data_IF_690904245276
#
_entry.id   IF_690904245276
#
_cell.length_a   1.000
_cell.length_b   1.000
_cell.length_c   1.000
_cell.angle_alpha   90.00
_cell.angle_beta   90.00
_cell.angle_gamma   90.00
#
_symmetry.space_group_name_H-M   'P 1'
#
loop_
_entity.id
_entity.type
_entity.pdbx_description
1 polymer ?
#
# COMPACT_ATOMS: atom_id res chain seq x y z
N UNK A 1 19.91 -4.06 6.99
CA UNK A 1 18.35 -4.38 6.68
C UNK A 1 18.07 -4.14 5.74
N UNK A 2 16.65 -4.66 4.78
CA UNK A 2 16.79 -4.13 3.56
C UNK A 2 14.61 -3.24 4.35
N UNK A 3 14.59 -3.00 3.22
CA UNK A 3 13.55 -2.15 3.21
C UNK A 3 12.49 -2.65 2.90
N UNK A 4 11.13 -2.78 3.25
CA UNK A 4 9.47 -2.73 3.12
C UNK A 4 9.01 -2.26 2.43
N UNK A 5 8.18 -1.81 1.55
CA UNK A 5 7.37 -1.06 0.52
C UNK A 5 6.24 -1.52 0.93
N UNK A 6 4.92 0.05 1.26
CA UNK A 6 3.47 -0.58 0.97
C UNK A 6 2.85 0.12 0.42
N UNK A 7 1.62 -0.28 -0.08
CA UNK A 7 0.97 0.27 -1.31
C UNK A 7 -0.49 0.30 -0.83
N UNK A 8 -1.03 1.61 -1.25
CA UNK A 8 -2.41 1.49 -0.94
C UNK A 8 -2.85 2.03 -2.31
N UNK A 9 -3.74 1.53 -2.92
CA UNK A 9 -3.83 1.11 -4.18
C UNK A 9 -5.46 2.04 -4.46
N UNK A 10 -5.71 3.08 -4.74
CA UNK A 10 -7.09 3.89 -5.10
C UNK A 10 -7.81 3.73 -6.27
N UNK A 11 -8.49 4.38 -6.59
CA UNK A 11 -8.97 4.69 -7.71
C UNK A 11 -8.46 5.35 -8.83
N UNK A 12 -7.32 6.68 -8.18
CA UNK A 12 -7.13 7.89 -8.83
C UNK A 12 -5.34 7.74 -8.33
N UNK A 13 -5.35 7.29 -6.96
CA UNK A 13 -3.41 7.85 -6.31
C UNK A 13 -3.60 6.17 -5.92
N UNK A 14 -2.34 6.28 -6.16
CA UNK A 14 -1.45 5.13 -5.31
C UNK A 14 -0.42 5.83 -4.18
N UNK A 15 -1.29 5.30 -3.03
CA UNK A 15 -0.56 5.77 -1.66
C UNK A 15 0.69 5.07 -1.46
N UNK A 16 1.91 5.36 -1.45
CA UNK A 16 3.67 4.54 -0.86
C UNK A 16 4.16 4.90 0.37
N UNK A 17 4.40 3.99 1.07
CA UNK A 17 5.34 4.04 2.16
C UNK A 17 6.53 3.09 2.40
N UNK A 18 7.53 3.48 2.82
CA UNK A 18 8.74 3.22 2.66
C UNK A 18 9.08 2.85 4.07
N UNK A 19 9.74 1.88 4.84
CA UNK A 19 10.21 1.21 6.23
C UNK A 19 11.89 2.08 6.15
N UNK A 20 11.97 2.00 7.37
CA UNK A 20 13.48 2.21 7.15
C UNK A 20 14.19 0.69 7.49
N UNK A 21 15.33 1.23 7.24
CA UNK A 21 16.88 -0.26 7.22
C UNK A 21 16.71 -1.07 8.65
N UNK A 22 16.10 -0.51 9.31
CA UNK A 22 16.05 -1.43 10.78
C UNK A 22 14.19 -2.08 10.74
N UNK A 23 13.60 -1.72 10.16
CA UNK A 23 12.15 -2.23 10.16
C UNK A 23 11.28 -1.86 10.81
N UNK A 24 11.52 -0.87 11.57
CA UNK A 24 11.03 -0.13 13.12
C UNK A 24 10.18 0.75 12.79
N UNK A 25 10.20 1.60 11.92
CA UNK A 25 9.28 2.31 11.30
C UNK A 25 8.90 2.64 10.23
N UNK A 26 7.79 2.75 9.59
CA UNK A 26 7.07 3.48 8.39
C UNK A 26 6.98 4.44 8.47
N UNK A 27 7.05 5.33 7.30
CA UNK A 27 7.44 6.72 6.78
C UNK A 27 6.55 6.95 5.31
N UNK A 28 5.60 8.08 5.03
CA UNK A 28 5.27 8.17 3.53
C UNK A 28 5.96 8.06 2.42
N UNK A 29 6.29 7.90 1.82
CA UNK A 29 7.20 8.38 0.75
C UNK A 29 7.01 9.21 -0.61
N UNK A 30 5.63 8.69 -0.84
CA UNK A 30 5.16 9.49 -1.94
C UNK A 30 3.25 8.78 -2.27
N UNK A 31 3.02 9.73 -3.24
CA UNK A 31 1.49 9.32 -3.66
C UNK A 31 1.85 9.72 -5.88
N UNK A 32 1.54 8.23 -5.93
CA UNK A 32 1.17 8.26 -7.50
C UNK A 32 0.51 8.91 -7.92
N UNK A 33 0.25 9.33 -9.34
CA UNK A 33 -0.92 9.77 -9.53
C UNK A 33 -1.16 8.58 -10.83
N UNK A 34 -2.49 7.72 -10.90
CA UNK A 34 -2.65 6.14 -11.51
C UNK A 34 -2.67 6.80 -13.27
N UNK A 35 -1.83 5.94 -13.80
CA UNK A 35 -1.97 6.32 -15.16
C UNK A 35 -1.98 5.24 -16.37
N UNK A 36 -2.31 4.26 -15.43
CA UNK A 36 -2.17 2.82 -16.20
C UNK A 36 -2.04 1.64 -15.39
N UNK A 37 -2.05 0.29 -15.77
CA UNK A 37 -1.67 -0.59 -14.98
C UNK A 37 0.08 -1.03 -15.63
N UNK A 38 0.22 -0.94 -16.61
CA UNK A 38 1.71 -1.38 -17.08
C UNK A 38 2.73 -0.17 -16.77
N UNK A 39 1.95 1.52 -16.48
CA UNK A 39 2.84 2.23 -16.56
C UNK A 39 3.40 2.12 -14.53
N UNK A 40 2.37 2.17 -13.79
CA UNK A 40 1.75 2.34 -12.32
C UNK A 40 2.92 1.10 -12.06
N UNK A 41 3.17 0.06 -12.26
CA UNK A 41 3.90 -1.41 -11.82
C UNK A 41 5.05 -0.64 -12.51
N UNK A 42 5.60 -0.42 -13.81
CA UNK A 42 6.85 0.43 -14.21
C UNK A 42 7.47 1.44 -13.41
N UNK A 43 6.58 2.01 -12.77
CA UNK A 43 6.85 2.92 -11.78
C UNK A 43 6.99 2.40 -10.39
N UNK A 44 6.26 1.77 -9.97
CA UNK A 44 6.80 1.22 -8.73
C UNK A 44 7.93 -0.12 -8.94
N UNK A 45 8.00 -0.55 -9.59
CA UNK A 45 9.58 -1.40 -9.79
C UNK A 45 10.35 -0.23 -9.50
N UNK A 46 10.51 0.96 -10.76
CA UNK A 46 11.01 1.84 -10.37
C UNK A 46 11.55 1.79 -8.98
N UNK A 47 10.77 2.08 -7.96
CA UNK A 47 10.53 2.57 -6.74
C UNK A 47 11.44 1.49 -5.76
N UNK A 48 11.06 -0.01 -6.04
CA UNK A 48 12.07 -1.06 -5.62
C UNK A 48 13.20 -1.04 -5.87
N UNK A 49 13.22 -0.90 -7.30
CA UNK A 49 14.71 -0.58 -7.11
C UNK A 49 15.56 0.22 -6.93
N UNK A 50 15.30 1.08 -6.28
CA UNK A 50 15.83 2.78 -6.01
C UNK A 50 16.15 2.84 -4.62
N UNK A 51 15.00 2.16 -3.83
CA UNK A 51 15.19 2.01 -2.35
C UNK A 51 15.50 0.98 -1.47
N UNK A 52 15.97 0.02 -2.85
CA UNK A 52 16.06 -1.47 -2.56
C UNK A 52 15.44 -2.28 -1.35
N UNK A 53 14.10 -2.27 -2.18
CA UNK A 53 13.21 -2.66 -1.01
C UNK A 53 13.39 -4.23 -1.44
N UNK A 54 12.70 -5.01 -0.29
CA UNK A 54 13.10 -6.47 -0.40
C UNK A 54 11.72 -7.05 0.00
N UNK A 55 10.84 -6.46 0.17
CA UNK A 55 8.99 -6.91 0.01
C UNK A 55 7.85 -5.52 -0.23
N UNK A 56 6.97 -6.31 -0.50
CA UNK A 56 5.78 -5.39 -1.23
C UNK A 56 4.79 -5.72 -0.29
N UNK A 57 4.24 -4.70 0.44
CA UNK A 57 2.42 -5.08 1.17
C UNK A 57 1.73 -4.52 0.10
N UNK A 58 0.63 -4.80 0.25
CA UNK A 58 -0.42 -4.04 -0.79
C UNK A 58 -1.56 -4.45 0.37
N UNK A 59 -2.41 -2.96 0.37
CA UNK A 59 -3.41 -3.23 1.26
C UNK A 59 -4.71 -3.52 0.42
N UNK A 60 -5.70 -4.70 0.87
CA UNK A 60 -6.71 -5.27 0.45
C UNK A 60 -8.05 -4.90 1.16
N UNK A 61 -8.93 -3.69 0.23
CA UNK A 61 -10.15 -3.02 1.12
C UNK A 61 -11.24 -4.97 1.33
N UNK A 62 -11.09 -5.14 1.89
CA UNK A 62 -12.03 -6.22 2.19
C UNK A 62 -13.87 -5.36 2.73
N UNK A 63 -14.93 -5.83 2.93
CA UNK A 63 -15.55 -5.47 3.76
C UNK A 63 -15.94 -6.15 4.94
N UNK A 64 -16.22 -5.11 5.83
CA UNK A 64 -16.85 -5.67 7.58
C UNK A 64 -17.55 -6.98 7.35
N UNK A 65 -18.24 -7.69 6.26
CA UNK A 65 -18.70 -8.86 6.52
C UNK A 65 -17.73 -9.53 5.75
N UNK A 66 -16.68 -9.35 5.43
CA UNK A 66 -15.70 -10.24 4.43
C UNK A 66 -16.07 -10.78 2.90
N UNK A 67 -16.92 -9.83 2.52
CA UNK A 67 -17.34 -10.05 1.17
C UNK A 67 -15.98 -9.14 0.59
N UNK A 68 -16.05 -9.24 -0.89
CA UNK A 68 -15.24 -8.53 -1.67
C UNK A 68 -15.95 -7.73 -2.79
N UNK A 69 -15.58 -6.69 -2.51
CA UNK A 69 -16.18 -5.39 -3.76
C UNK A 69 -15.43 -6.00 -4.89
N UNK A 70 -16.06 -4.94 -6.10
CA UNK A 70 -15.46 -4.91 -7.69
C UNK A 70 -14.18 -4.12 -7.29
N UNK A 71 -13.87 -3.14 -6.62
CA UNK A 71 -12.23 -2.65 -6.46
C UNK A 71 -11.84 -3.84 -6.18
N UNK A 72 -11.77 -4.31 -4.52
CA UNK A 72 -11.01 -5.45 -4.61
C UNK A 72 -10.59 -6.11 -5.17
N UNK A 73 -11.04 -6.70 -6.33
CA UNK A 73 -11.24 -7.95 -7.44
C UNK A 73 -10.13 -6.69 -8.36
N UNK A 74 -10.57 -5.73 -8.58
CA UNK A 74 -9.28 -4.77 -9.27
C UNK A 74 -7.82 -4.94 -8.88
N UNK A 75 -7.89 -4.35 -7.47
CA UNK A 75 -6.80 -4.58 -6.39
C UNK A 75 -5.83 -6.02 -6.75
N UNK A 76 -6.74 -7.32 -6.84
CA UNK A 76 -6.33 -8.05 -6.83
C UNK A 76 -5.14 -8.61 -8.39
N UNK A 77 -6.10 -8.53 -9.06
CA UNK A 77 -5.93 -8.39 -10.86
C UNK A 77 -4.48 -7.28 -10.41
N UNK A 78 -4.37 -6.29 -10.51
CA UNK A 78 -3.41 -5.40 -10.04
C UNK A 78 -2.04 -5.98 -9.73
N UNK A 79 -2.66 -6.48 -8.69
CA UNK A 79 -1.60 -6.76 -7.79
C UNK A 79 -0.50 -8.20 -7.86
N UNK A 80 -1.31 -9.53 -8.67
CA UNK A 80 -1.28 -10.24 -9.43
C UNK A 80 -0.07 -10.44 -10.26
N UNK A 81 -0.13 -9.07 -11.68
CA UNK A 81 0.60 -8.74 -12.48
C UNK A 81 1.76 -8.03 -11.84
N UNK A 82 1.60 -6.96 -10.84
CA UNK A 82 2.81 -6.48 -10.06
C UNK A 82 3.63 -7.62 -9.57
N UNK A 83 3.44 -8.54 -8.85
CA UNK A 83 3.77 -9.75 -8.31
C UNK A 83 4.93 -10.20 -9.39
N UNK A 84 4.23 -10.45 -10.41
CA UNK A 84 4.97 -11.34 -11.60
C UNK A 84 6.37 -10.20 -12.54
N UNK A 85 5.76 -9.22 -12.13
CA UNK A 85 7.03 -8.19 -12.60
C UNK A 85 8.19 -7.47 -11.65
N UNK A 86 7.53 -8.12 -10.37
CA UNK A 86 8.86 -7.86 -9.41
C UNK A 86 9.54 -9.28 -8.94
N UNK A 87 10.92 -8.83 -8.72
CA UNK A 87 11.86 -9.81 -8.82
C UNK A 87 11.54 -9.99 -6.75
N UNK A 88 11.27 -9.59 -6.06
CA UNK A 88 10.74 -9.35 -4.81
C UNK A 88 9.36 -10.06 -3.97
N UNK A 89 8.87 -10.60 -2.84
CA UNK A 89 7.49 -11.35 -2.49
C UNK A 89 7.09 -10.15 -2.69
N UNK A 90 5.64 -10.17 -2.79
CA UNK A 90 4.33 -9.47 -2.50
C UNK A 90 3.23 -10.03 -1.82
N UNK A 91 2.72 -9.37 -0.64
CA UNK A 91 1.68 -9.76 0.37
C UNK A 91 0.55 -8.77 0.15
N UNK A 92 -0.52 -9.80 0.33
CA UNK A 92 -1.62 -8.60 0.91
C UNK A 92 -1.88 -8.29 2.50
N UNK A 93 -2.41 -7.53 2.80
CA UNK A 93 -2.45 -7.15 4.64
C UNK A 93 -4.15 -6.89 4.25
N UNK A 94 -5.17 -7.27 4.94
CA UNK A 94 -6.17 -6.56 5.40
C UNK A 94 -6.37 -5.37 6.05
N UNK A 95 -6.99 -4.27 5.26
CA UNK A 95 -6.95 -2.77 5.46
C UNK A 95 -7.82 -2.25 6.29
N UNK A 96 -8.82 -3.01 7.05
CA UNK A 96 -10.01 -2.95 7.67
C UNK A 96 -10.04 -2.28 8.98
N UNK A 97 -8.90 -2.54 9.11
CA UNK A 97 -8.38 -2.05 10.79
C UNK A 97 -7.69 -0.52 10.47
N UNK A 98 -6.75 -0.31 9.45
CA UNK A 98 -6.31 1.17 9.21
C UNK A 98 -7.06 2.09 8.61
N UNK A 99 -7.98 1.78 7.86
CA UNK A 99 -8.69 3.08 7.16
C UNK A 99 -9.44 3.42 7.88
N UNK A 100 -10.04 3.22 9.31
CA UNK A 100 -10.60 4.20 10.53
C UNK A 100 -9.00 5.16 11.38
N UNK A 101 -8.70 4.22 11.06
CA UNK A 101 -7.03 5.28 11.82
C UNK A 101 -6.94 6.18 11.10
N UNK A 102 -6.49 6.01 9.97
CA UNK A 102 -6.39 7.46 8.90
C UNK A 102 -7.39 8.44 8.77
N UNK A 103 -8.60 8.15 8.71
CA UNK A 103 -9.65 9.30 8.89
C UNK A 103 -9.74 9.68 10.30
N UNK A 104 -9.38 9.04 11.31
CA UNK A 104 -9.41 9.49 12.74
C UNK A 104 -8.43 11.03 12.61
N UNK A 105 -6.86 10.51 11.98
CA UNK A 105 -5.65 11.20 12.04
C UNK A 105 -6.62 12.76 11.33
N UNK A 106 -6.73 12.17 9.95
CA UNK A 106 -6.92 13.40 9.34
C UNK A 106 -8.27 14.23 9.84
N UNK A 107 -9.13 13.91 10.96
CA UNK A 107 -9.95 14.82 11.41
C UNK A 107 -9.85 15.70 12.39
N UNK A 108 -8.69 15.07 13.20
CA UNK A 108 -7.92 15.80 14.19
C UNK A 108 -7.24 16.55 13.45
N UNK A 109 -6.18 16.45 12.65
CA UNK A 109 -5.94 17.65 12.22
C UNK A 109 -6.42 18.81 11.69
N UNK A 110 -7.78 18.41 10.99
CA UNK A 110 -8.51 20.08 10.49
C UNK A 110 -7.75 20.13 9.19
N UNK A 111 -7.52 19.63 8.61
CA UNK A 111 -6.92 19.55 6.81
C UNK A 111 -8.02 19.58 6.22
N UNK A 112 -8.05 20.34 5.15
CA UNK A 112 -9.35 20.42 3.74
C UNK A 112 -9.26 19.38 3.11
N UNK A 113 -10.78 18.66 2.74
CA UNK A 113 -11.34 17.88 1.97
C UNK A 113 -10.11 16.69 1.08
N UNK A 114 -9.63 18.12 0.02
CA UNK A 114 -9.26 18.24 -1.10
C UNK A 114 -7.51 17.85 -0.73
N UNK A 115 -6.75 17.68 0.43
CA UNK A 115 -5.55 17.97 1.22
C UNK A 115 -5.66 16.46 1.86
N UNK A 116 -6.29 16.46 2.71
CA UNK A 116 -6.84 15.11 3.08
C UNK A 116 -6.71 14.22 2.35
N UNK A 117 -7.41 14.07 1.23
CA UNK A 117 -7.42 12.56 -0.11
C UNK A 117 -5.97 12.24 -0.21
N UNK A 118 -4.87 13.10 -0.47
CA UNK A 118 -3.97 12.93 -0.81
C UNK A 118 -2.81 12.33 0.64
N UNK A 119 -3.09 13.07 1.45
CA UNK A 119 -2.66 12.79 2.98
C UNK A 119 -3.08 11.48 3.43
N UNK A 120 -4.94 10.89 3.39
CA UNK A 120 -4.93 9.56 3.68
C UNK A 120 -4.45 8.55 3.00
N UNK A 121 -4.24 8.87 1.48
CA UNK A 121 -3.59 7.46 1.11
C UNK A 121 -2.12 7.89 1.55
N UNK A 122 -1.55 8.68 1.48
CA UNK A 122 0.19 8.67 2.09
C UNK A 122 0.08 8.10 3.71
N UNK A 123 -1.19 8.50 4.44
CA UNK A 123 -1.04 7.83 5.54
C UNK A 123 -2.06 6.48 6.20
N UNK A 124 -2.95 6.21 4.71
CA UNK A 124 -3.09 4.61 4.98
C UNK A 124 -2.06 3.81 5.05
N UNK A 125 -1.10 4.08 3.69
CA UNK A 125 -0.16 3.07 3.24
C UNK A 125 1.19 3.07 4.57
N UNK A 126 1.34 3.96 5.06
CA UNK A 126 2.46 4.12 6.27
C UNK A 126 1.90 3.25 7.14
N UNK A 127 0.38 3.23 7.66
CA UNK A 127 -0.37 2.51 8.79
C UNK A 127 -0.49 1.02 8.08
N UNK A 128 -0.61 0.69 7.11
CA UNK A 128 -0.72 -0.75 6.76
C UNK A 128 0.90 -1.28 6.93
N UNK A 129 1.76 0.04 6.27
CA UNK A 129 3.45 -0.71 6.41
C UNK A 129 3.42 -1.26 8.01
N UNK A 130 3.26 -0.20 8.76
CA UNK A 130 3.69 0.02 10.55
C UNK A 130 3.07 -1.65 10.75
N UNK A 131 1.76 -1.99 10.37
CA UNK A 131 1.12 -2.82 10.83
C UNK A 131 1.65 -4.48 10.58
N UNK A 132 2.31 -4.40 9.09
CA UNK A 132 2.95 -5.08 9.02
C UNK A 132 4.12 -5.42 9.48
N UNK A 133 4.69 -4.33 9.63
CA UNK A 133 6.26 -4.77 10.64
C UNK A 133 6.14 -4.94 11.92
N UNK A 134 4.85 -4.46 12.44
CA UNK A 134 4.25 -5.23 14.09
C UNK A 134 3.91 -6.24 14.05
N UNK A 135 3.93 -7.40 12.97
CA UNK A 135 3.90 -8.47 12.82
C UNK A 135 2.02 -8.85 12.19
N UNK A 136 1.46 -8.26 11.75
CA UNK A 136 -0.35 -8.87 11.17
C UNK A 136 0.34 -9.20 10.14
N UNK A 137 -1.06 -10.18 10.21
CA UNK A 137 -0.98 -11.56 9.08
C UNK A 137 -0.94 -10.77 7.80
N UNK A 138 0.26 -11.43 6.89
CA UNK A 138 -0.05 -11.29 5.51
C UNK A 138 0.07 -12.33 4.68
N UNK A 139 -0.17 -12.03 3.33
CA UNK A 139 -1.14 -13.33 2.34
C UNK A 139 0.02 -13.46 1.13
N UNK A 140 0.75 -13.98 1.09
CA UNK A 140 1.16 -13.75 -0.38
C UNK A 140 0.93 -13.90 -1.37
N UNK A 141 1.26 -13.32 -2.36
CA UNK A 141 0.45 -13.11 -4.07
C UNK A 141 1.64 -13.86 -4.75
N UNK A 142 1.08 -15.45 -5.54
CA UNK A 142 1.71 -16.07 -6.14
C UNK A 142 2.20 -15.17 -7.12
N UNK A 143 3.70 -15.89 -7.91
CA UNK A 143 4.23 -15.56 -8.87
C UNK A 143 3.99 -16.78 -9.81
N UNK A 144 3.60 -16.24 -11.12
CA UNK A 144 3.15 -17.64 -12.09
C UNK A 144 4.05 -17.42 -13.33
#
# INVERSE_FOLDING_TARGET
>A
MKRWLALDLGHVRIGVALSDTLGMTAQPLTVLKSVGTQKDIITIGGLVNEHEVSQVVVGLPINMDGTESNQTKKIREFTYKLSNRLNVPVFFIDERLTSRQAERMMTDSGVTAKKQRGKVDQIAAALLLQSALKGALLTEVPKT
#
